data_IF_849134860212
#
_entry.id   IF_849134860212
#
_cell.length_a   1.000
_cell.length_b   1.000
_cell.length_c   1.000
_cell.angle_alpha   90.00
_cell.angle_beta   90.00
_cell.angle_gamma   90.00
#
_symmetry.space_group_name_H-M   'P 1'
#
loop_
_entity.id
_entity.type
_entity.pdbx_description
1 polymer ?
#
# COMPACT_ATOMS: atom_id res chain seq x y z
N UNK A 1 9.92 -5.62 17.48
CA UNK A 1 8.44 -5.94 18.42
C UNK A 1 7.89 -6.16 16.85
N UNK A 2 7.13 -5.27 16.17
CA UNK A 2 6.48 -4.61 14.70
C UNK A 2 7.29 -5.47 13.68
N UNK A 3 8.23 -5.86 13.99
CA UNK A 3 9.36 -5.84 12.62
C UNK A 3 9.10 -7.63 12.34
N UNK A 4 8.70 -8.35 13.45
CA UNK A 4 8.32 -9.75 13.98
C UNK A 4 7.17 -10.21 13.54
N UNK A 5 6.26 -9.54 13.92
CA UNK A 5 4.80 -9.09 13.12
C UNK A 5 4.53 -8.57 11.77
N UNK A 6 5.40 -8.29 11.09
CA UNK A 6 5.66 -7.91 9.77
C UNK A 6 6.04 -9.24 9.08
N UNK A 7 7.29 -9.86 9.69
CA UNK A 7 7.86 -11.09 8.68
C UNK A 7 6.28 -12.29 9.48
N UNK A 8 5.63 -12.70 10.11
CA UNK A 8 4.31 -13.41 9.95
C UNK A 8 3.30 -13.52 8.89
N UNK A 9 2.97 -11.85 8.97
CA UNK A 9 1.99 -11.56 7.86
C UNK A 9 1.99 -12.09 6.78
N UNK A 10 1.03 -12.63 6.61
CA UNK A 10 0.60 -13.47 5.15
C UNK A 10 -0.70 -12.45 4.11
N UNK A 11 -0.51 -12.48 3.25
CA UNK A 11 -1.52 -11.59 2.29
C UNK A 11 -2.79 -11.82 2.30
N UNK A 12 -3.30 -13.09 2.89
CA UNK A 12 -4.59 -13.59 3.80
C UNK A 12 -4.98 -12.42 5.02
N UNK A 13 -3.85 -12.17 5.40
CA UNK A 13 -4.47 -11.42 6.84
C UNK A 13 -4.91 -10.10 6.26
N UNK A 14 -4.61 -9.34 5.46
CA UNK A 14 -4.43 -8.36 4.42
C UNK A 14 -6.12 -8.38 3.82
N UNK A 15 -6.59 -9.39 3.50
CA UNK A 15 -8.03 -9.27 2.76
C UNK A 15 -9.35 -8.99 4.15
N UNK A 16 -8.61 -9.05 5.66
CA UNK A 16 -10.03 -8.50 6.39
C UNK A 16 -10.51 -7.19 6.22
N UNK A 17 -11.91 -7.30 6.46
CA UNK A 17 -12.94 -6.33 5.69
C UNK A 17 -12.41 -5.40 7.12
N UNK A 18 -12.33 -5.32 8.19
CA UNK A 18 -11.80 -4.59 9.96
C UNK A 18 -11.29 -3.63 9.27
N UNK A 19 -9.89 -4.07 8.44
CA UNK A 19 -9.14 -3.25 8.51
C UNK A 19 -9.41 -1.99 7.03
N UNK A 20 -10.76 -2.07 6.63
CA UNK A 20 -11.25 -1.20 5.86
C UNK A 20 -12.23 0.32 7.07
N UNK A 21 -12.31 0.01 8.30
CA UNK A 21 -13.28 0.77 9.07
C UNK A 21 -12.25 1.91 8.96
N UNK A 22 -13.34 3.14 9.50
CA UNK A 22 -13.00 4.59 9.60
C UNK A 22 -11.95 4.81 10.74
N UNK A 23 -12.44 3.93 11.67
CA UNK A 23 -11.19 3.93 13.04
C UNK A 23 -9.84 3.59 12.53
N UNK A 24 -9.99 2.70 12.12
CA UNK A 24 -8.51 1.84 11.20
C UNK A 24 -7.46 3.20 10.37
N UNK A 25 -8.61 3.22 9.42
CA UNK A 25 -8.28 4.35 8.69
C UNK A 25 -7.34 5.54 9.11
N UNK A 26 -8.42 6.20 9.79
CA UNK A 26 -7.68 7.64 10.84
C UNK A 26 -6.25 6.73 11.59
N UNK A 27 -6.51 6.14 12.28
CA UNK A 27 -5.05 5.35 13.13
C UNK A 27 -3.92 5.45 12.13
N UNK A 28 -4.39 4.82 10.84
CA UNK A 28 -3.18 4.45 10.15
C UNK A 28 -2.81 5.59 9.46
N UNK A 29 -3.60 6.76 9.17
CA UNK A 29 -3.31 8.27 8.99
C UNK A 29 -1.97 8.75 9.82
N UNK A 30 -2.36 8.53 11.20
CA UNK A 30 -1.87 9.23 12.44
C UNK A 30 -0.31 8.45 12.45
N UNK A 31 -0.14 6.98 11.82
CA UNK A 31 0.95 6.24 11.88
C UNK A 31 1.63 6.10 10.95
N UNK A 32 1.36 6.64 9.63
CA UNK A 32 2.02 7.41 8.55
C UNK A 32 2.81 8.06 8.91
N UNK A 33 2.90 8.78 9.65
CA UNK A 33 3.69 9.77 9.41
C UNK A 33 5.30 9.81 10.40
N UNK A 34 5.04 8.63 10.76
CA UNK A 34 5.91 7.89 11.23
C UNK A 34 6.77 7.56 10.01
N UNK A 35 8.34 7.76 10.01
CA UNK A 35 9.35 7.30 9.04
C UNK A 35 9.97 6.03 9.35
N UNK A 36 9.90 5.88 10.06
CA UNK A 36 10.30 4.46 10.66
C UNK A 36 9.19 3.34 10.13
N UNK A 37 8.54 3.65 10.31
CA UNK A 37 7.25 2.73 9.93
C UNK A 37 7.10 2.66 8.15
N UNK A 38 7.09 3.89 7.93
CA UNK A 38 6.91 4.19 6.25
C UNK A 38 7.84 3.22 5.54
N UNK A 39 9.22 3.26 6.89
CA UNK A 39 10.80 2.34 5.45
C UNK A 39 10.34 0.84 5.90
N UNK A 40 9.62 0.35 6.95
CA UNK A 40 8.84 -0.91 6.77
C UNK A 40 8.29 -1.43 5.71
N UNK A 41 7.15 -0.30 5.84
CA UNK A 41 6.00 -0.27 4.52
C UNK A 41 6.74 -0.30 3.04
N UNK A 42 7.50 0.51 2.84
CA UNK A 42 8.12 0.78 1.73
C UNK A 42 8.89 -1.13 1.39
N UNK A 43 9.29 -1.44 1.84
CA UNK A 43 10.56 -2.31 1.87
C UNK A 43 9.37 -4.16 1.51
N UNK A 44 8.14 -3.76 2.11
CA UNK A 44 7.38 -4.54 1.97
C UNK A 44 6.60 -4.27 0.73
N UNK A 45 6.48 -3.29 0.30
CA UNK A 45 5.75 -2.71 -1.48
C UNK A 45 7.01 -2.89 -2.23
N UNK A 46 8.30 -2.85 -2.24
CA UNK A 46 9.24 -2.77 -2.90
C UNK A 46 9.32 -4.73 -3.60
N UNK A 47 8.87 -5.65 -2.08
CA UNK A 47 8.82 -6.92 -2.23
C UNK A 47 7.93 -6.97 -2.90
N UNK A 48 6.45 -6.60 -3.35
CA UNK A 48 5.55 -6.90 -4.09
C UNK A 48 5.83 -6.61 -5.50
N UNK A 49 5.90 -5.52 -5.70
CA UNK A 49 6.63 -5.00 -7.17
C UNK A 49 7.22 -5.96 -7.97
N UNK A 50 8.70 -6.44 -7.44
CA UNK A 50 9.44 -6.99 -8.44
C UNK A 50 9.29 -8.60 -7.87
N UNK A 51 9.00 -9.07 -7.06
CA UNK A 51 9.19 -10.61 -6.26
C UNK A 51 7.41 -10.74 -6.47
N UNK A 52 6.49 -10.67 -7.84
CA UNK A 52 5.21 -11.37 -7.43
C UNK A 52 5.47 -13.05 -7.85
N UNK A 53 4.46 -13.52 -7.34
CA UNK A 53 4.10 -15.41 -7.81
C UNK A 53 4.31 -15.67 -9.10
N UNK A 54 5.37 -16.67 -9.71
CA UNK A 54 5.67 -16.91 -10.78
C UNK A 54 4.08 -16.95 -11.57
N UNK A 55 2.96 -17.67 -11.38
CA UNK A 55 1.72 -17.45 -12.53
C UNK A 55 1.31 -16.18 -12.39
N UNK A 56 1.69 -14.88 -12.06
CA UNK A 56 1.55 -13.79 -13.20
C UNK A 56 2.73 -13.25 -13.73
N UNK A 57 2.79 -12.26 -14.55
CA UNK A 57 3.53 -11.24 -15.48
C UNK A 57 4.27 -10.13 -15.03
N UNK A 58 3.34 -9.87 -13.61
CA UNK A 58 3.72 -8.91 -13.30
C UNK A 58 2.96 -8.31 -11.76
N UNK A 59 3.07 -7.55 -11.36
CA UNK A 59 2.61 -6.65 -10.49
C UNK A 59 1.62 -4.99 -10.69
N UNK A 60 0.22 -5.24 -9.95
CA UNK A 60 -0.41 -3.73 -10.00
C UNK A 60 -0.25 -3.33 -8.91
N UNK A 61 -0.10 -1.78 -8.45
CA UNK A 61 0.46 -1.27 -6.65
C UNK A 61 -0.68 0.22 -7.41
N UNK A 62 -1.53 -0.34 -6.31
CA UNK A 62 -1.76 1.57 -5.90
C UNK A 62 -1.80 1.58 -4.49
N UNK A 63 -1.94 3.28 -4.44
CA UNK A 63 -1.61 4.09 -3.32
C UNK A 63 -0.69 5.32 -3.79
N UNK A 64 -0.85 6.32 -3.08
CA UNK A 64 -0.25 7.93 -2.96
C UNK A 64 0.79 8.03 -3.42
N UNK A 65 1.90 7.33 -3.26
CA UNK A 65 3.43 7.58 -3.46
C UNK A 65 4.04 6.58 -4.80
N UNK A 66 3.40 5.49 -5.25
CA UNK A 66 3.54 4.51 -5.69
C UNK A 66 4.38 4.84 -7.04
N UNK A 67 4.05 5.92 -8.17
CA UNK A 67 4.46 5.95 -9.20
C UNK A 67 6.04 7.14 -9.14
N UNK A 68 6.00 7.61 -8.12
CA UNK A 68 7.59 8.51 -8.14
C UNK A 68 8.30 8.13 -6.99
N UNK A 69 7.71 7.63 -5.89
CA UNK A 69 9.09 6.88 -4.68
C UNK A 69 8.78 5.47 -4.84
N UNK A 70 7.95 4.68 -4.93
CA UNK A 70 8.14 3.39 -4.82
C UNK A 70 8.56 2.66 -6.02
N UNK A 71 7.96 2.66 -7.37
CA UNK A 71 8.30 2.19 -8.27
C UNK A 71 8.44 3.07 -9.32
N UNK A 72 9.47 4.22 -9.22
CA UNK A 72 10.03 5.37 -10.34
C UNK A 72 9.94 4.61 -11.74
N UNK A 73 10.20 3.54 -11.75
CA UNK A 73 10.86 2.89 -13.22
C UNK A 73 9.43 1.80 -13.25
N UNK A 74 8.11 2.06 -13.18
CA UNK A 74 6.65 1.05 -13.74
C UNK A 74 7.07 1.20 -14.99
N UNK A 75 6.88 0.49 -15.50
CA UNK A 75 6.65 0.47 -17.52
C UNK A 75 4.88 1.62 -17.49
N UNK A 76 4.65 1.28 -16.72
CA UNK A 76 2.93 1.53 -16.66
C UNK A 76 2.55 2.77 -15.10
N UNK A 77 2.04 3.77 -15.54
CA UNK A 77 2.15 4.91 -14.59
C UNK A 77 0.58 5.58 -14.38
N UNK A 78 -0.13 5.11 -13.38
CA UNK A 78 -2.03 5.73 -13.76
C UNK A 78 -1.73 6.86 -12.41
N UNK A 79 -2.10 8.21 -13.06
CA UNK A 79 -2.66 9.24 -11.70
C UNK A 79 -3.88 9.31 -11.98
N UNK A 80 -5.14 8.94 -11.30
CA UNK A 80 -6.61 9.06 -11.08
C UNK A 80 -6.74 9.87 -10.47
N UNK A 81 -7.88 10.86 -10.72
CA UNK A 81 -8.17 12.38 -10.10
C UNK A 81 -9.14 12.30 -10.77
N UNK A 82 -10.49 13.21 -9.82
CA UNK A 82 -11.72 13.40 -9.79
C UNK A 82 -11.75 14.57 -8.52
N UNK A 83 -13.06 15.05 -9.27
CA UNK A 83 -13.58 16.29 -8.66
C UNK A 83 -13.64 16.20 -7.43
N UNK A 84 -13.74 17.27 -6.13
CA UNK A 84 -13.99 17.22 -4.73
C UNK A 84 -15.39 16.70 -4.55
N UNK A 85 -16.10 17.17 -5.23
CA UNK A 85 -17.64 16.88 -5.27
C UNK A 85 -17.72 15.36 -5.76
N UNK A 86 -17.58 14.97 -6.76
CA UNK A 86 -17.63 13.21 -7.04
C UNK A 86 -16.60 12.39 -5.94
N UNK A 87 -15.55 12.75 -5.33
CA UNK A 87 -15.20 12.33 -4.57
C UNK A 87 -15.95 12.16 -3.01
N UNK A 88 -16.51 12.88 -2.86
CA UNK A 88 -17.46 13.23 -1.43
C UNK A 88 -18.55 12.14 -1.58
N UNK A 89 -19.26 12.22 -2.43
CA UNK A 89 -20.34 11.22 -2.94
C UNK A 89 -20.04 9.68 -3.14
N UNK A 90 -18.93 9.38 -3.36
CA UNK A 90 -18.11 7.72 -3.47
C UNK A 90 -17.55 7.81 -1.66
#
# INVERSE_FOLDING_TARGET
>A
MIKKEMNKLKTIDLTNKKLLSDKIGMIASKIAKDKKIRDLVHKFQIKCAYNFPKKYNGSCLDGRDITYKIVPDAEFKFFITASIKTRAVR
#
